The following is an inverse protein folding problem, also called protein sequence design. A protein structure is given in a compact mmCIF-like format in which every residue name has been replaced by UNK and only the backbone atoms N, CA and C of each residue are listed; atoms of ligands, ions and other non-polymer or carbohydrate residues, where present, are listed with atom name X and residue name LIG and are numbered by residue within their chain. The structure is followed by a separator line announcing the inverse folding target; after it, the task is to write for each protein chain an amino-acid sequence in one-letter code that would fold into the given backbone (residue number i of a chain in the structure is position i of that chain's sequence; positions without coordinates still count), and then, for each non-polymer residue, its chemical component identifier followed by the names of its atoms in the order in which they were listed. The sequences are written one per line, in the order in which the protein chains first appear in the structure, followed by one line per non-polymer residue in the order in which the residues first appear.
data_IF_440138187152
#
_entry.id   IF_440138187152
#
_cell.length_a   1.000
_cell.length_b   1.000
_cell.length_c   1.000
_cell.angle_alpha   90.00
_cell.angle_beta   90.00
_cell.angle_gamma   90.00
#
_symmetry.space_group_name_H-M   'P 1'
#
loop_
_entity.id
_entity.type
_entity.pdbx_description
1 polymer ?
#
# COMPACT_ATOMS: atom_id res chain seq x y z
N UNK A 1 2.67 15.78 4.22
CA UNK A 1 2.16 14.73 4.00
C UNK A 1 1.92 14.63 2.11
N UNK A 2 2.48 14.01 1.35
CA UNK A 2 2.17 14.40 -0.58
C UNK A 2 0.96 13.52 -0.42
N UNK A 3 -0.04 13.98 -1.14
CA UNK A 3 -0.95 13.71 -1.72
C UNK A 3 -0.90 13.31 -3.04
N UNK A 4 -1.83 11.90 -3.71
CA UNK A 4 -1.61 11.58 -4.86
C UNK A 4 -2.84 11.12 -5.65
N UNK A 5 -3.44 11.25 -6.71
CA UNK A 5 -4.39 10.71 -7.21
C UNK A 5 -3.57 9.57 -8.00
N UNK A 6 -4.15 8.02 -7.79
CA UNK A 6 -3.69 7.05 -8.66
C UNK A 6 -4.52 6.01 -9.26
N UNK A 7 -4.59 5.58 -10.36
CA UNK A 7 -5.49 4.46 -11.07
C UNK A 7 -5.06 3.24 -10.85
N UNK A 8 -5.74 2.44 -10.15
CA UNK A 8 -5.40 1.03 -10.01
C UNK A 8 -6.21 0.09 -11.01
N UNK A 9 -5.80 -0.96 -11.86
CA UNK A 9 -6.92 -1.72 -12.65
C UNK A 9 -7.82 -2.69 -11.47
N UNK A 10 -8.90 -2.71 -11.68
CA UNK A 10 -10.06 -3.48 -11.20
C UNK A 10 -9.73 -4.75 -10.42
N UNK A 11 -9.05 -5.39 -11.31
CA UNK A 11 -8.42 -7.47 -11.15
C UNK A 11 -7.52 -6.87 -9.42
N UNK A 12 -6.68 -5.45 -9.55
CA UNK A 12 -5.72 -5.47 -8.87
C UNK A 12 -6.48 -4.95 -7.28
N UNK A 13 -7.40 -4.09 -7.07
CA UNK A 13 -8.11 -3.77 -6.42
C UNK A 13 -8.80 -4.58 -6.10
N UNK A 14 -9.45 -5.19 -6.58
CA UNK A 14 -10.54 -6.39 -5.96
C UNK A 14 -9.25 -7.76 -5.22
N UNK A 15 -8.01 -7.77 -5.52
CA UNK A 15 -7.03 -8.48 -4.83
C UNK A 15 -6.91 -7.83 -3.06
N UNK A 16 -6.75 -6.72 -3.21
CA UNK A 16 -6.36 -6.00 -2.27
C UNK A 16 -7.31 -5.83 -1.24
N UNK A 17 -8.36 -5.49 -1.74
CA UNK A 17 -9.73 -5.26 -0.92
C UNK A 17 -10.19 -6.60 0.24
N UNK A 18 -9.71 -7.86 -0.59
CA UNK A 18 -10.85 -9.01 -0.18
C UNK A 18 -9.28 -9.62 0.38
N UNK A 19 -8.11 -9.36 0.14
CA UNK A 19 -7.02 -9.95 0.91
C UNK A 19 -6.10 -9.08 2.35
N UNK A 20 -6.62 -7.88 2.18
CA UNK A 20 -5.92 -6.77 2.82
C UNK A 20 -6.33 -6.30 3.98
N UNK A 21 -7.69 -5.78 3.35
CA UNK A 21 -8.86 -5.12 3.95
C UNK A 21 -9.07 -5.77 5.56
N UNK A 22 -8.87 -5.03 7.05
CA UNK A 22 -9.27 -5.69 8.18
C UNK A 22 -8.13 -6.14 8.90
N UNK A 23 -6.64 -6.08 7.56
CA UNK A 23 -5.29 -6.77 8.24
C UNK A 23 -4.32 -5.76 8.05
N UNK A 24 -4.35 -5.12 6.85
CA UNK A 24 -3.38 -3.55 6.87
C UNK A 24 -3.86 -2.48 6.89
N UNK A 25 -5.80 -2.22 7.38
CA UNK A 25 -6.34 -1.41 7.48
C UNK A 25 -7.59 -1.39 6.92
N UNK A 26 -8.48 -0.49 7.34
CA UNK A 26 -10.47 -0.65 6.76
C UNK A 26 -10.62 0.61 5.82
N UNK A 27 -9.82 1.64 5.68
CA UNK A 27 -9.55 3.10 4.62
C UNK A 27 -8.88 2.67 3.57
N UNK A 28 -9.65 2.73 2.06
CA UNK A 28 -8.39 2.95 1.01
C UNK A 28 -7.00 3.41 0.91
N UNK A 29 -6.85 4.35 1.34
CA UNK A 29 -5.67 5.19 1.90
C UNK A 29 -4.55 4.79 2.56
N UNK A 30 -5.36 3.89 3.42
CA UNK A 30 -4.43 3.38 4.34
C UNK A 30 -4.12 1.75 3.95
N UNK A 31 -4.59 1.13 3.15
CA UNK A 31 -4.54 -0.02 2.37
C UNK A 31 -3.22 0.24 1.76
N UNK A 32 -3.29 1.22 0.54
CA UNK A 32 -2.50 1.45 -0.18
C UNK A 32 -0.88 2.24 0.17
N UNK A 33 -1.09 3.19 1.49
CA UNK A 33 -0.11 3.44 2.84
C UNK A 33 0.98 2.20 2.62
N UNK A 34 0.12 1.35 3.69
CA UNK A 34 1.09 0.36 4.25
C UNK A 34 0.91 -0.65 3.17
N UNK A 35 0.74 -0.63 2.34
CA UNK A 35 1.34 -1.98 1.23
C UNK A 35 3.09 -1.38 0.64
N UNK A 36 3.05 0.23 0.27
CA UNK A 36 4.01 0.98 -0.49
C UNK A 36 4.68 0.69 1.06
N UNK A 37 4.19 0.73 2.60
CA UNK A 37 5.58 0.98 3.50
C UNK A 37 6.19 -0.50 3.46
N UNK A 38 4.90 -1.52 3.19
CA UNK A 38 6.22 -2.91 3.01
C UNK A 38 6.79 -3.38 2.24
N UNK A 39 6.67 -2.62 1.35
CA UNK A 39 7.25 -2.58 0.11
C UNK A 39 8.75 -2.49 0.11
N UNK A 40 8.59 -1.35 0.45
CA UNK A 40 9.90 -0.07 1.28
C UNK A 40 10.93 -1.16 1.51
N UNK A 41 10.17 -1.71 2.58
CA UNK A 41 10.71 -2.06 3.65
C UNK A 41 11.26 -3.81 3.42
N UNK A 42 10.97 -4.40 2.30
CA UNK A 42 11.18 -5.83 2.21
C UNK A 42 12.04 -5.42 1.54
N UNK A 43 12.11 -4.37 0.50
CA UNK A 43 13.20 -4.29 -0.04
C UNK A 43 14.97 -3.69 0.34
N UNK A 44 14.60 -3.14 1.89
CA UNK A 44 15.52 -2.57 2.53
C UNK A 44 16.05 -0.80 2.03
N UNK A 45 14.81 -0.31 0.93
CA UNK A 45 15.16 0.71 0.79
C UNK A 45 15.23 2.22 1.99
N UNK A 46 14.57 1.79 3.00
CA UNK A 46 14.59 2.47 4.56
C UNK A 46 16.36 2.77 5.01
N UNK A 47 16.86 2.08 5.11
CA UNK A 47 17.93 1.53 5.06
C UNK A 47 19.15 2.00 4.49
N UNK A 48 18.88 2.63 2.89
CA UNK A 48 19.83 2.65 1.58
C UNK A 48 19.96 4.19 1.58
N UNK A 49 18.78 4.66 2.54
CA UNK A 49 18.60 6.25 2.66
C UNK A 49 18.47 6.90 4.25
N UNK A 50 19.53 6.22 4.99
CA UNK A 50 20.08 6.66 6.53
C UNK A 50 21.56 6.84 6.01
#
# INVERSE_FOLDING_TARGET
MKRILVSLPDGAWKIIEKKLKGKLGDKESELVRNIVIAYLSEKGYFEEEK
#
